data_IF_302878219709
#
_entry.id   IF_302878219709
#
_cell.length_a   1.000
_cell.length_b   1.000
_cell.length_c   1.000
_cell.angle_alpha   90.00
_cell.angle_beta   90.00
_cell.angle_gamma   90.00
#
_symmetry.space_group_name_H-M   'P 1'
#
loop_
_entity.id
_entity.type
_entity.pdbx_description
1 polymer ?
#
# COMPACT_ATOMS: atom_id res chain seq x y z
N UNK A 1 -69.24 25.08 -11.78
CA UNK A 1 -68.01 25.43 -11.27
C UNK A 1 -67.13 24.90 -10.11
N UNK A 2 -67.70 24.50 -9.05
CA UNK A 2 -67.05 24.23 -8.02
C UNK A 2 -66.19 22.45 -8.25
N UNK A 3 -66.96 21.38 -8.94
CA UNK A 3 -66.98 20.28 -9.41
C UNK A 3 -65.26 20.56 -10.16
N UNK A 4 -65.05 22.02 -10.84
CA UNK A 4 -63.27 22.30 -11.35
C UNK A 4 -62.23 22.17 -10.96
N UNK A 5 -62.79 22.66 -9.49
CA UNK A 5 -61.41 23.48 -8.70
C UNK A 5 -61.30 21.92 -7.36
N UNK A 6 -61.80 20.77 -7.19
CA UNK A 6 -61.45 20.03 -6.96
C UNK A 6 -60.59 18.96 -7.50
N UNK A 7 -60.55 18.80 -8.87
CA UNK A 7 -60.06 18.25 -9.76
C UNK A 7 -58.80 18.91 -10.30
N UNK A 8 -58.07 20.25 -10.12
CA UNK A 8 -57.21 20.94 -10.23
C UNK A 8 -56.30 20.27 -8.86
N UNK A 9 -56.88 20.65 -7.60
CA UNK A 9 -56.21 20.47 -6.56
C UNK A 9 -55.47 19.08 -6.57
N UNK A 10 -56.62 18.30 -6.69
CA UNK A 10 -55.85 16.85 -7.09
C UNK A 10 -54.77 16.36 -7.91
N UNK A 11 -54.96 17.71 -9.07
CA UNK A 11 -53.54 17.05 -9.67
C UNK A 11 -52.21 17.88 -9.78
N UNK A 12 -52.26 18.46 -8.73
CA UNK A 12 -51.00 19.49 -8.55
C UNK A 12 -50.77 18.78 -7.43
N UNK A 13 -51.51 18.15 -6.07
CA UNK A 13 -51.19 16.82 -5.04
C UNK A 13 -50.43 16.23 -5.50
N UNK A 14 -51.01 15.63 -6.71
CA UNK A 14 -50.29 14.16 -7.58
C UNK A 14 -49.32 14.40 -8.11
N UNK A 15 -49.24 15.69 -8.70
CA UNK A 15 -47.43 16.13 -9.53
C UNK A 15 -46.51 16.16 -8.33
N UNK A 16 -46.92 17.14 -7.21
CA UNK A 16 -46.08 17.47 -5.84
C UNK A 16 -45.40 15.65 -5.25
N UNK A 17 -46.65 15.01 -4.92
CA UNK A 17 -45.93 13.60 -4.94
C UNK A 17 -45.26 12.82 -5.70
N UNK A 18 -45.24 12.94 -6.59
CA UNK A 18 -44.77 12.12 -7.79
C UNK A 18 -43.34 12.48 -7.87
N UNK A 19 -43.57 14.21 -7.77
CA UNK A 19 -42.05 14.71 -7.54
C UNK A 19 -41.28 14.44 -6.62
N UNK A 20 -41.69 14.65 -5.48
CA UNK A 20 -40.94 14.30 -4.03
C UNK A 20 -40.80 12.56 -4.25
N UNK A 21 -41.56 11.92 -4.67
CA UNK A 21 -41.00 10.73 -4.79
C UNK A 21 -39.71 10.27 -5.55
N UNK A 22 -39.47 10.86 -6.91
CA UNK A 22 -38.37 10.81 -7.64
C UNK A 22 -37.13 11.63 -6.97
N UNK A 23 -37.26 12.64 -6.27
CA UNK A 23 -35.69 13.01 -5.40
C UNK A 23 -35.65 12.27 -4.68
N UNK A 24 -36.58 11.14 -3.87
CA UNK A 24 -35.88 10.43 -2.87
C UNK A 24 -35.09 9.26 -3.61
N UNK A 25 -35.85 9.14 -4.82
CA UNK A 25 -35.21 7.59 -5.55
C UNK A 25 -33.79 8.34 -6.26
N UNK A 26 -34.14 9.67 -7.25
CA UNK A 26 -32.69 9.90 -7.12
C UNK A 26 -31.67 10.24 -6.19
N UNK A 27 -31.82 10.73 -5.03
CA UNK A 27 -31.18 10.53 -3.80
C UNK A 27 -30.33 9.06 -3.83
N UNK A 28 -31.36 8.36 -3.51
CA UNK A 28 -30.89 6.71 -3.11
C UNK A 28 -30.23 6.13 -4.26
N UNK A 29 -30.54 6.39 -5.81
CA UNK A 29 -30.27 5.99 -7.00
C UNK A 29 -28.29 6.38 -7.00
N UNK A 30 -28.05 8.09 -6.38
CA UNK A 30 -26.91 8.50 -6.71
C UNK A 30 -26.27 7.80 -5.42
N UNK A 31 -26.51 7.55 -4.25
CA UNK A 31 -26.18 7.04 -3.25
C UNK A 31 -25.55 5.51 -3.41
N UNK A 32 -26.31 4.90 -4.06
CA UNK A 32 -25.78 3.56 -4.77
C UNK A 32 -24.93 3.57 -5.73
N UNK A 33 -24.69 4.21 -6.70
CA UNK A 33 -23.83 4.98 -7.72
C UNK A 33 -22.41 5.31 -7.55
N UNK A 34 -22.61 5.85 -6.55
CA UNK A 34 -21.27 6.36 -5.89
C UNK A 34 -20.80 4.95 -5.14
N UNK A 35 -21.37 4.23 -4.65
CA UNK A 35 -20.90 3.40 -3.63
C UNK A 35 -20.61 2.29 -4.65
N UNK A 36 -20.48 2.06 -5.77
CA UNK A 36 -20.57 1.13 -7.30
C UNK A 36 -19.34 2.00 -7.81
N UNK A 37 -19.24 3.16 -8.37
CA UNK A 37 -18.20 3.62 -8.69
C UNK A 37 -16.71 3.60 -7.58
N UNK A 38 -17.32 3.52 -6.07
CA UNK A 38 -15.64 3.39 -5.22
C UNK A 38 -15.35 2.12 -4.97
N UNK A 39 -15.98 0.66 -5.14
CA UNK A 39 -15.92 -0.44 -4.82
C UNK A 39 -15.00 -0.57 -6.31
N UNK A 40 -15.67 -0.62 -7.20
CA UNK A 40 -14.91 -0.55 -8.84
C UNK A 40 -13.52 -0.22 -9.24
N UNK A 41 -13.35 1.15 -8.59
CA UNK A 41 -11.73 1.60 -8.64
C UNK A 41 -11.11 1.42 -7.36
N UNK A 42 -11.38 0.78 -6.04
CA UNK A 42 -10.68 0.55 -5.23
C UNK A 42 -10.28 -1.47 -5.48
N UNK A 43 -11.32 -2.58 -6.29
CA UNK A 43 -10.87 -3.25 -6.63
C UNK A 43 -10.01 -3.40 -7.72
N UNK A 44 -10.17 -2.60 -8.53
CA UNK A 44 -9.25 -2.02 -9.63
C UNK A 44 -7.71 -1.98 -9.93
N UNK A 45 -7.84 -0.95 -8.72
CA UNK A 45 -6.33 -0.14 -8.06
C UNK A 45 -5.40 -0.82 -7.37
N UNK A 46 -6.52 -1.35 -5.72
CA UNK A 46 -5.77 -2.21 -4.97
C UNK A 46 -6.21 -3.31 -5.03
N UNK A 47 -7.26 -4.14 -5.14
CA UNK A 47 -7.90 -5.29 -5.50
C UNK A 47 -6.17 -6.20 -5.66
N UNK A 48 -5.99 -6.40 -7.61
CA UNK A 48 -4.95 -6.92 -8.07
C UNK A 48 -3.76 -6.31 -7.25
N UNK A 49 -2.92 -5.50 -6.59
CA UNK A 49 -2.21 -5.20 -5.93
C UNK A 49 -1.75 -6.05 -4.94
N UNK A 50 -3.30 -6.16 -3.86
CA UNK A 50 -3.45 -7.34 -2.83
C UNK A 50 -2.80 -8.44 -3.02
N UNK A 51 -3.91 -9.32 -4.37
CA UNK A 51 -3.32 -10.37 -4.83
C UNK A 51 -1.74 -10.85 -5.17
N UNK A 52 -1.74 -9.61 -5.96
CA UNK A 52 0.04 -10.05 -6.41
C UNK A 52 0.84 -10.20 -4.67
N UNK A 53 0.96 -9.23 -3.84
CA UNK A 53 1.80 -9.32 -2.50
C UNK A 53 1.10 -10.40 -1.66
N UNK A 54 0.11 -10.98 -1.98
CA UNK A 54 -0.71 -12.04 -1.30
C UNK A 54 0.12 -13.69 -1.62
N UNK A 55 0.32 -13.75 -2.90
CA UNK A 55 0.71 -14.59 -4.11
C UNK A 55 2.25 -14.55 -3.20
N UNK A 56 2.99 -13.80 -3.35
CA UNK A 56 4.35 -12.81 -3.48
C UNK A 56 4.45 -13.14 -1.57
N UNK A 57 3.54 -13.95 -0.57
CA UNK A 57 4.20 -13.99 0.76
C UNK A 57 4.57 -12.58 1.67
N UNK A 58 4.02 -11.42 1.09
CA UNK A 58 4.21 -10.63 1.70
C UNK A 58 3.33 -10.33 2.89
N UNK A 59 4.06 -9.86 4.07
CA UNK A 59 3.43 -9.40 5.15
C UNK A 59 2.50 -8.57 4.77
N UNK A 60 0.97 -8.33 5.81
CA UNK A 60 0.01 -6.87 5.40
C UNK A 60 -0.19 -6.60 4.45
N UNK A 61 -0.53 -7.88 3.18
CA UNK A 61 -0.99 -7.65 1.74
C UNK A 61 -2.34 -7.20 1.52
N UNK A 62 -2.80 -7.13 2.78
CA UNK A 62 -4.29 -6.50 2.56
C UNK A 62 -4.38 -5.34 3.23
N UNK A 63 -3.76 -4.63 4.08
CA UNK A 63 -3.85 -3.57 4.80
C UNK A 63 -4.16 -2.26 3.90
N UNK A 64 -3.67 -1.85 2.48
CA UNK A 64 -3.49 -1.20 2.02
C UNK A 64 -5.01 -0.95 1.31
N UNK A 65 -5.36 -1.87 0.58
CA UNK A 65 -6.70 -2.56 0.37
C UNK A 65 -8.10 -2.11 1.58
N UNK A 66 -7.73 -2.58 2.69
CA UNK A 66 -8.89 -1.76 3.73
C UNK A 66 -8.67 -0.49 3.98
N UNK A 67 -7.57 -0.16 4.35
CA UNK A 67 -7.59 1.69 4.40
C UNK A 67 -8.21 2.74 2.99
N UNK A 68 -7.61 2.02 1.60
CA UNK A 68 -8.16 2.75 0.43
C UNK A 68 -9.56 2.63 0.44
N UNK A 69 -10.44 1.24 0.66
CA UNK A 69 -11.81 1.00 1.06
C UNK A 69 -12.16 1.74 1.76
N UNK A 70 -11.87 2.06 3.23
CA UNK A 70 -12.03 2.76 3.84
C UNK A 70 -12.55 4.25 3.91
N UNK A 71 -11.41 4.37 2.98
CA UNK A 71 -11.51 5.86 2.38
C UNK A 71 -11.99 6.39 1.74
N UNK A 72 -11.72 5.58 0.44
CA UNK A 72 -12.57 5.74 -0.96
C UNK A 72 -14.39 5.64 -1.12
N UNK A 73 -14.91 4.28 -0.46
CA UNK A 73 -16.15 4.42 -0.53
C UNK A 73 -16.95 4.94 0.12
N UNK A 74 -16.50 5.55 1.32
CA UNK A 74 -17.41 6.79 1.98
C UNK A 74 -17.37 7.61 0.78
N UNK A 75 -16.22 8.68 0.47
CA UNK A 75 -16.11 9.76 -0.29
C UNK A 75 -16.93 9.93 -1.04
N UNK A 76 -16.82 8.55 -2.42
CA UNK A 76 -17.82 8.28 -3.55
C UNK A 76 -19.13 8.18 -3.32
N UNK A 77 -19.25 7.38 -2.15
CA UNK A 77 -20.90 7.38 -1.86
C UNK A 77 -21.45 8.53 -1.34
N UNK A 78 -20.56 9.25 -0.76
CA UNK A 78 -20.94 10.81 -0.42
C UNK A 78 -21.26 11.88 -1.70
N UNK A 79 -20.09 12.03 -2.05
CA UNK A 79 -20.41 12.71 -3.77
C UNK A 79 -21.36 12.44 -4.15
N UNK A 80 -21.62 10.96 -4.52
CA UNK A 80 -22.84 10.51 -5.14
C UNK A 80 -24.07 10.80 -4.63
N UNK A 81 -24.28 10.66 -3.16
CA UNK A 81 -25.91 11.30 -2.94
C UNK A 81 -26.02 12.84 -2.65
N UNK A 82 -24.73 13.19 -2.59
CA UNK A 82 -24.38 15.07 -2.54
C UNK A 82 -25.07 15.17 -4.15
N UNK A 83 -24.93 14.81 -5.34
CA UNK A 83 -25.08 14.92 -6.74
C UNK A 83 -26.64 14.74 -6.78
N UNK A 84 -27.08 13.54 -6.36
CA UNK A 84 -28.67 13.15 -6.31
C UNK A 84 -29.38 14.20 -5.41
N UNK A 85 -29.20 14.80 -4.70
CA UNK A 85 -29.65 16.10 -3.38
C UNK A 85 -29.73 17.39 -4.32
N UNK A 86 -28.87 17.30 -5.07
CA UNK A 86 -28.74 18.88 -5.78
C UNK A 86 -29.91 18.66 -6.86
N UNK A 87 -30.71 19.57 -7.11
CA UNK A 87 -31.97 19.71 -7.78
C UNK A 87 -31.47 21.45 -8.13
N UNK A 88 -31.91 21.26 -9.83
CA UNK A 88 -31.49 22.44 -10.90
C UNK A 88 -30.16 22.60 -11.63
N UNK A 89 -29.42 23.31 -11.66
CA UNK A 89 -28.26 23.32 -12.58
C UNK A 89 -27.15 22.70 -12.48
N UNK A 90 -26.81 21.66 -13.74
CA UNK A 90 -25.93 21.15 -13.72
C UNK A 90 -24.36 21.34 -13.45
N UNK A 91 -24.21 22.57 -13.59
CA UNK A 91 -22.89 22.69 -13.32
C UNK A 91 -22.54 22.46 -11.71
N UNK A 92 -23.21 22.54 -10.56
CA UNK A 92 -23.36 22.52 -9.40
C UNK A 92 -23.19 20.88 -9.24
N UNK A 93 -23.64 19.64 -9.77
CA UNK A 93 -23.13 18.30 -10.07
C UNK A 93 -22.18 18.06 -10.17
N UNK A 94 -21.43 18.32 -11.79
CA UNK A 94 -20.25 18.65 -11.91
C UNK A 94 -19.40 19.13 -11.22
N UNK A 95 -19.58 20.20 -10.43
CA UNK A 95 -18.69 20.88 -9.55
C UNK A 95 -17.80 19.29 -8.36
N UNK A 96 -19.37 18.47 -7.75
CA UNK A 96 -19.09 18.04 -6.48
C UNK A 96 -18.20 16.83 -6.87
N UNK A 97 -18.29 16.27 -8.03
CA UNK A 97 -17.92 15.04 -8.96
C UNK A 97 -16.06 15.74 -9.30
N UNK A 98 -16.04 16.50 -9.91
CA UNK A 98 -14.68 17.44 -10.13
C UNK A 98 -13.62 17.09 -8.83
N UNK A 99 -14.48 17.75 -8.26
CA UNK A 99 -14.04 18.17 -6.51
C UNK A 99 -13.38 16.82 -5.86
N UNK A 100 -14.38 16.02 -5.90
CA UNK A 100 -14.57 14.25 -4.79
C UNK A 100 -13.00 13.64 -5.71
N UNK A 101 -13.01 13.79 -7.34
CA UNK A 101 -12.24 13.54 -8.19
C UNK A 101 -11.16 13.62 -8.04
N UNK A 102 -11.15 15.23 -7.57
CA UNK A 102 -9.79 15.92 -7.80
C UNK A 102 -8.93 15.48 -6.20
N UNK A 103 -9.70 15.07 -5.07
CA UNK A 103 -9.45 14.75 -3.92
C UNK A 103 -8.73 13.36 -3.81
N UNK A 104 -9.55 12.45 -4.54
CA UNK A 104 -9.74 10.97 -4.30
C UNK A 104 -8.20 10.39 -4.88
N UNK A 105 -7.30 10.68 -5.97
CA UNK A 105 -6.33 10.86 -6.65
C UNK A 105 -4.81 11.10 -5.20
N UNK A 106 -5.01 12.45 -5.22
CA UNK A 106 -3.78 12.32 -3.74
C UNK A 106 -4.21 12.00 -2.46
N UNK A 107 -5.38 11.98 -2.09
CA UNK A 107 -5.74 11.03 -0.74
C UNK A 107 -5.03 9.71 -0.77
N UNK A 108 -5.37 9.15 -1.95
CA UNK A 108 -5.13 7.59 -2.24
C UNK A 108 -4.00 7.52 -2.47
N UNK A 109 -2.60 8.50 -2.75
CA UNK A 109 -1.39 8.53 -2.92
C UNK A 109 -0.90 8.29 -1.45
N UNK A 110 -1.37 9.71 -0.51
CA UNK A 110 -1.18 9.85 1.12
C UNK A 110 -1.34 8.64 2.11
N UNK A 111 -2.38 8.13 1.62
CA UNK A 111 -3.44 6.81 2.08
C UNK A 111 -2.01 5.63 1.87
N UNK A 112 -1.76 5.32 0.82
CA UNK A 112 -0.77 4.47 0.47
C UNK A 112 0.40 4.35 1.03
N UNK A 113 0.80 5.60 1.36
CA UNK A 113 2.49 5.92 1.79
C UNK A 113 2.06 6.30 3.59
N UNK A 114 1.85 7.49 3.60
CA UNK A 114 2.07 7.80 5.51
C UNK A 114 0.64 7.22 6.01
N UNK A 115 -0.51 7.31 5.66
CA UNK A 115 -1.36 6.06 6.20
C UNK A 115 -1.19 4.36 6.74
N UNK A 116 -0.54 4.14 5.67
CA UNK A 116 -0.26 2.99 5.54
C UNK A 116 1.20 2.57 6.58
N UNK A 117 2.09 3.51 6.74
CA UNK A 117 3.18 3.52 7.64
C UNK A 117 2.13 3.73 8.86
N UNK A 118 1.89 4.70 9.52
CA UNK A 118 0.90 5.04 10.56
C UNK A 118 0.23 3.76 11.13
N UNK A 119 -0.32 2.90 10.74
CA UNK A 119 -1.29 2.04 10.79
C UNK A 119 -0.27 0.76 10.69
N UNK A 120 0.73 0.46 10.44
CA UNK A 120 1.54 -0.89 10.69
C UNK A 120 2.32 -0.05 12.13
N UNK A 121 2.64 0.70 12.48
CA UNK A 121 3.20 1.69 13.35
C UNK A 121 2.22 1.20 14.76
N UNK A 122 0.71 0.76 14.55
CA UNK A 122 -0.22 0.48 15.32
C UNK A 122 0.14 -1.42 15.81
N UNK A 123 0.11 -1.55 14.66
CA UNK A 123 0.12 -3.60 15.00
C UNK A 123 1.69 -3.60 15.65
N UNK A 124 2.74 -3.02 14.75
CA UNK A 124 4.18 -2.78 15.26
C UNK A 124 4.74 -1.89 15.97
N UNK A 125 5.16 -1.89 17.06
CA UNK A 125 5.23 -0.50 17.74
C UNK A 125 6.80 -0.51 17.69
N UNK A 126 7.86 -1.07 17.55
CA UNK A 126 8.83 -1.05 17.09
C UNK A 126 9.13 -0.37 15.40
N UNK A 127 8.24 0.11 14.89
CA UNK A 127 8.48 0.92 13.68
C UNK A 127 8.11 2.24 13.61
N UNK A 128 7.61 2.07 15.35
CA UNK A 128 7.20 3.92 15.52
C UNK A 128 8.09 5.20 15.17
N UNK A 129 7.34 6.14 14.25
CA UNK A 129 8.26 7.14 13.50
C UNK A 129 9.06 6.95 12.78
N UNK A 130 9.04 5.71 11.72
CA UNK A 130 9.38 5.78 10.64
C UNK A 130 8.47 5.65 9.84
N UNK A 131 9.32 6.43 8.66
CA UNK A 131 8.13 6.10 7.36
C UNK A 131 8.30 5.16 6.35
N UNK A 132 7.69 3.60 6.36
CA UNK A 132 8.04 2.57 5.82
C UNK A 132 7.67 3.13 4.13
N UNK A 133 6.64 3.83 3.99
CA UNK A 133 6.31 3.87 2.57
C UNK A 133 6.41 5.48 2.80
N UNK A 134 7.41 5.95 2.22
CA UNK A 134 7.56 7.38 2.28
C UNK A 134 7.18 8.12 1.03
N UNK A 135 6.41 9.57 1.28
CA UNK A 135 5.99 10.48 0.64
C UNK A 135 6.96 10.74 -0.14
N UNK A 136 8.03 10.34 -1.07
CA UNK A 136 8.97 11.35 -1.72
C UNK A 136 8.59 11.99 -2.66
N UNK A 137 9.73 12.50 -2.97
CA UNK A 137 9.21 14.14 -4.34
C UNK A 137 8.93 13.23 -5.40
N UNK A 138 9.46 11.92 -5.89
CA UNK A 138 8.81 11.53 -6.92
C UNK A 138 7.14 10.83 -6.45
N UNK A 139 6.87 10.83 -5.85
CA UNK A 139 5.21 10.73 -5.59
C UNK A 139 4.48 12.08 -5.68
N UNK A 140 4.98 13.13 -4.96
CA UNK A 140 4.16 14.38 -5.19
C UNK A 140 4.34 14.91 -6.25
N UNK A 141 4.98 14.84 -7.00
CA UNK A 141 5.17 15.06 -8.81
C UNK A 141 4.03 14.66 -9.18
N UNK A 142 3.68 13.38 -9.04
CA UNK A 142 2.31 12.81 -9.27
C UNK A 142 1.28 12.96 -8.88
N UNK A 143 0.85 13.73 -8.14
CA UNK A 143 0.11 14.36 -7.44
C UNK A 143 -1.06 15.39 -8.32
N UNK A 144 -0.47 16.36 -9.43
CA UNK A 144 -1.49 17.28 -9.76
C UNK A 144 -2.03 15.66 -11.45
N UNK A 145 -0.89 14.95 -11.44
CA UNK A 145 -1.44 14.57 -12.95
C UNK A 145 -2.87 13.35 -12.23
N UNK A 146 -2.52 12.51 -11.00
CA UNK A 146 -4.14 12.15 -10.66
C UNK A 146 -5.04 12.69 -9.90
N UNK A 147 -4.42 14.27 -9.55
CA UNK A 147 -5.82 15.10 -9.61
C UNK A 147 -6.61 15.13 -10.51
N UNK A 148 -5.76 15.93 -11.91
CA UNK A 148 -6.46 16.17 -12.93
C UNK A 148 -7.15 15.18 -13.75
N UNK A 149 -6.39 13.99 -13.65
CA UNK A 149 -7.48 12.88 -14.51
C UNK A 149 -8.31 12.04 -13.34
N UNK A 150 -8.10 12.34 -12.27
CA UNK A 150 -9.30 12.47 -11.60
C UNK A 150 -10.46 13.11 -11.55
N UNK A 151 -10.28 14.58 -11.50
CA UNK A 151 -11.05 15.31 -11.74
C UNK A 151 -11.83 15.58 -13.29
N UNK A 152 -11.10 15.23 -14.09
CA UNK A 152 -11.85 14.92 -15.46
C UNK A 152 -12.94 13.71 -15.65
N UNK A 153 -12.09 12.74 -15.37
CA UNK A 153 -13.42 11.34 -14.22
C UNK A 153 -14.29 11.68 -13.95
N UNK A 154 -14.30 12.85 -12.92
CA UNK A 154 -15.38 13.37 -12.26
C UNK A 154 -16.65 14.17 -12.90
N UNK A 155 -15.93 14.60 -14.12
CA UNK A 155 -16.77 15.04 -14.90
C UNK A 155 -17.49 14.09 -15.89
N UNK A 156 -17.46 13.13 -16.18
CA UNK A 156 -17.63 11.98 -17.17
C UNK A 156 -18.54 11.44 -16.03
N UNK A 157 -18.19 10.70 -14.93
CA UNK A 157 -19.21 10.17 -13.87
C UNK A 157 -20.20 10.99 -13.81
N UNK A 158 -20.04 12.59 -13.56
CA UNK A 158 -21.33 13.47 -13.30
C UNK A 158 -22.46 12.88 -14.48
N UNK A 159 -21.89 13.24 -15.63
CA UNK A 159 -23.07 13.14 -16.85
C UNK A 159 -23.35 11.78 -16.81
N UNK A 160 -22.59 10.49 -16.31
CA UNK A 160 -23.32 8.96 -16.47
C UNK A 160 -24.39 8.70 -14.84
N UNK A 161 -24.11 9.74 -14.00
CA UNK A 161 -24.95 9.38 -12.96
C UNK A 161 -26.28 10.19 -13.39
N UNK A 162 -26.18 11.39 -13.83
CA UNK A 162 -27.53 11.78 -14.32
C UNK A 162 -28.36 10.77 -15.53
N UNK A 163 -27.64 10.30 -16.88
CA UNK A 163 -28.11 9.41 -17.33
C UNK A 163 -28.66 7.94 -16.51
N UNK A 164 -27.67 7.74 -15.34
CA UNK A 164 -28.25 6.27 -15.12
C UNK A 164 -29.28 6.33 -14.12
N UNK A 165 -29.39 7.25 -13.07
CA UNK A 165 -30.40 7.87 -12.49
C UNK A 165 -31.82 8.01 -13.09
N UNK A 166 -31.89 8.40 -14.84
CA UNK A 166 -33.07 8.85 -15.05
C UNK A 166 -33.54 7.07 -15.86
N UNK A 167 -32.71 6.15 -15.97
CA UNK A 167 -32.81 5.26 -16.92
C UNK A 167 -32.93 3.63 -15.86
N UNK A 168 -32.70 4.46 -14.32
CA UNK A 168 -32.93 3.48 -13.30
C UNK A 168 -34.42 3.81 -12.62
N UNK A 169 -34.58 5.08 -12.59
CA UNK A 169 -36.53 5.31 -12.37
C UNK A 169 -36.86 5.11 -14.01
N UNK A 170 -36.97 4.92 -14.57
CA UNK A 170 -37.72 4.48 -15.70
C UNK A 170 -37.86 3.16 -16.15
N UNK A 171 -36.86 2.25 -15.05
CA UNK A 171 -36.89 1.12 -14.99
C UNK A 171 -36.98 0.58 -13.39
N UNK A 172 -37.89 1.45 -12.31
CA UNK A 172 -38.24 1.02 -10.87
C UNK A 172 -39.25 0.19 -10.84
N UNK A 173 -39.51 -0.02 -9.79
CA UNK A 173 -40.50 -1.32 -9.28
C UNK A 173 -41.80 -0.28 -9.53
N UNK A 174 -43.06 -0.69 -8.85
CA UNK A 174 -43.87 0.23 -8.59
C UNK A 174 -44.17 0.59 -7.37
N UNK A 175 -43.45 0.01 -6.11
CA UNK A 175 -42.77 0.48 -5.13
C UNK A 175 -41.63 1.54 -5.29
N UNK A 176 -41.33 2.40 -6.49
CA UNK A 176 -39.89 2.77 -6.33
C UNK A 176 -38.79 2.58 -5.91
N UNK A 177 -38.23 1.21 -6.39
CA UNK A 177 -37.43 0.33 -5.76
C UNK A 177 -36.61 0.00 -6.83
N UNK A 178 -35.51 0.40 -6.71
CA UNK A 178 -34.48 -0.64 -7.99
C UNK A 178 -34.46 -1.96 -7.92
N UNK A 179 -34.58 -2.10 -8.95
CA UNK A 179 -34.63 -3.36 -10.24
C UNK A 179 -33.74 -4.56 -10.51
N UNK A 180 -32.91 -5.37 -10.83
CA UNK A 180 -32.11 -5.67 -11.25
C UNK A 180 -31.57 -5.36 -12.10
N UNK A 181 -32.07 -4.88 -13.26
CA UNK A 181 -32.03 -3.98 -14.10
C UNK A 181 -31.27 -2.64 -13.56
N UNK A 182 -31.86 -2.18 -12.57
CA UNK A 182 -31.30 -0.80 -12.41
C UNK A 182 -30.21 -1.03 -11.79
N UNK A 183 -29.67 -1.91 -11.06
CA UNK A 183 -28.23 -2.45 -10.75
C UNK A 183 -26.91 -2.07 -11.80
N UNK A 184 -27.69 -2.70 -12.74
CA UNK A 184 -26.87 -3.34 -13.83
C UNK A 184 -26.49 -2.03 -14.60
N UNK A 185 -27.80 -0.87 -14.57
CA UNK A 185 -27.40 0.26 -15.06
C UNK A 185 -26.23 1.21 -14.55
N UNK A 186 -26.41 1.18 -13.03
CA UNK A 186 -25.42 1.72 -11.91
C UNK A 186 -23.92 1.38 -12.73
N UNK A 187 -23.48 -0.45 -13.12
CA UNK A 187 -22.42 -0.44 -13.25
C UNK A 187 -21.93 0.17 -14.36
N UNK A 188 -22.77 0.97 -15.43
CA UNK A 188 -22.05 1.58 -16.36
C UNK A 188 -20.95 2.45 -16.33
N UNK A 189 -20.59 3.00 -14.90
CA UNK A 189 -19.33 3.70 -14.66
C UNK A 189 -18.40 3.34 -14.21
N UNK A 190 -18.65 1.57 -14.38
CA UNK A 190 -17.45 1.25 -14.10
C UNK A 190 -16.27 1.08 -15.17
N UNK A 191 -16.14 0.74 -16.72
CA UNK A 191 -14.98 1.20 -16.76
C UNK A 191 -14.23 1.98 -16.90
N UNK A 192 -14.72 3.37 -16.57
CA UNK A 192 -14.37 4.99 -15.89
C UNK A 192 -13.58 4.38 -14.32
N UNK A 193 -14.29 3.94 -13.40
CA UNK A 193 -13.84 3.36 -12.07
C UNK A 193 -12.63 2.51 -12.51
N UNK A 194 -12.53 1.56 -13.06
CA UNK A 194 -11.41 0.65 -13.42
C UNK A 194 -9.95 1.46 -14.31
N UNK A 195 -10.46 2.36 -14.98
CA UNK A 195 -9.22 3.00 -15.91
C UNK A 195 -8.95 3.83 -14.79
N UNK A 196 -9.31 4.60 -13.94
CA UNK A 196 -9.28 5.48 -12.71
C UNK A 196 -8.11 4.58 -11.72
N UNK A 197 -8.78 3.52 -10.80
CA UNK A 197 -7.77 2.57 -10.37
C UNK A 197 -6.61 2.09 -10.65
N UNK A 198 -6.98 1.67 -12.55
CA UNK A 198 -5.48 1.48 -13.22
C UNK A 198 -4.45 2.46 -13.67
N UNK A 199 -5.11 3.58 -13.04
CA UNK A 199 -4.03 5.15 -13.29
C UNK A 199 -3.37 5.19 -11.82
N UNK A 200 -4.20 4.65 -10.38
CA UNK A 200 -3.63 4.88 -9.49
C UNK A 200 -2.52 3.90 -9.27
N UNK A 201 -2.94 2.27 -10.12
CA UNK A 201 -1.87 1.14 -9.54
C UNK A 201 -0.86 1.92 -10.28
N UNK A 202 -0.69 2.04 -11.69
CA UNK A 202 0.32 2.49 -12.36
C UNK A 202 1.42 3.44 -11.78
N UNK A 203 0.81 4.81 -11.15
CA UNK A 203 0.94 5.39 -10.46
C UNK A 203 2.00 5.98 -9.17
N UNK A 204 1.62 4.21 -8.46
CA UNK A 204 1.91 3.73 -7.33
C UNK A 204 2.33 2.47 -6.68
N UNK A 205 0.81 2.02 -7.12
CA UNK A 205 0.48 0.88 -6.76
C UNK A 205 1.76 -0.62 -7.10
N UNK A 206 2.00 -0.56 -8.63
CA UNK A 206 2.79 -1.20 -9.40
C UNK A 206 4.60 -0.90 -9.01
N UNK A 207 5.09 0.77 -8.10
CA UNK A 207 6.42 0.49 -8.01
C UNK A 207 6.45 0.17 -6.69
N UNK A 208 5.61 0.08 -5.61
CA UNK A 208 5.77 -0.12 -3.84
C UNK A 208 5.47 -1.84 -4.14
N UNK A 209 5.06 -2.68 -5.10
CA UNK A 209 4.90 -3.92 -5.45
C UNK A 209 6.00 -4.41 -6.08
N UNK A 210 6.37 -3.75 -7.00
CA UNK A 210 8.00 -4.47 -7.58
C UNK A 210 9.15 -4.89 -6.52
N UNK A 211 9.28 -4.36 -5.66
CA UNK A 211 10.70 -4.90 -4.91
C UNK A 211 10.10 -6.41 -4.40
N UNK A 212 8.67 -6.41 -4.05
CA UNK A 212 8.13 -8.01 -3.61
C UNK A 212 8.30 -8.99 -4.52
N UNK A 213 7.62 -8.53 -5.70
CA UNK A 213 7.79 -9.38 -6.60
C UNK A 213 9.04 -9.51 -7.58
N UNK A 214 9.63 -8.63 -7.20
CA UNK A 214 11.19 -9.22 -7.99
C UNK A 214 12.12 -10.70 -7.13
N UNK A 215 11.67 -9.74 -5.80
CA UNK A 215 12.44 -10.95 -4.48
C UNK A 215 11.48 -12.38 -4.98
N UNK A 216 10.12 -12.69 -5.05
CA UNK A 216 9.29 -13.42 -5.02
C UNK A 216 10.33 -14.12 -6.37
N UNK A 217 10.27 -13.50 -7.44
CA UNK A 217 10.84 -14.52 -8.68
C UNK A 217 12.00 -14.69 -8.21
N UNK A 218 12.82 -14.62 -7.41
CA UNK A 218 14.05 -14.83 -7.27
C UNK A 218 14.31 -16.05 -6.39
N UNK A 219 13.08 -16.34 -5.52
CA UNK A 219 12.88 -17.28 -4.30
C UNK A 219 12.50 -18.42 -5.22
N UNK A 220 11.55 -17.82 -6.03
CA UNK A 220 10.56 -19.33 -6.79
C UNK A 220 11.84 -20.32 -7.93
N UNK A 221 12.37 -18.73 -8.77
CA UNK A 221 13.62 -19.55 -9.26
C UNK A 221 15.08 -20.22 -8.32
N UNK A 222 15.41 -20.19 -7.45
CA UNK A 222 16.14 -20.96 -6.60
C UNK A 222 15.56 -22.02 -6.01
N UNK A 223 13.94 -22.38 -5.33
CA UNK A 223 13.17 -23.48 -5.20
C UNK A 223 12.65 -24.48 -6.39
N UNK A 224 12.63 -23.44 -7.55
CA UNK A 224 13.04 -24.71 -8.97
C UNK A 224 13.85 -25.20 -9.75
N UNK A 225 14.95 -24.26 -9.88
CA UNK A 225 16.28 -24.70 -10.22
C UNK A 225 16.86 -25.70 -9.65
N UNK A 226 17.84 -26.63 -10.19
CA UNK A 226 18.41 -27.28 -9.50
C UNK A 226 19.83 -26.70 -9.46
N UNK A 227 20.92 -26.78 -7.87
CA UNK A 227 21.97 -26.19 -7.47
C UNK A 227 22.94 -26.36 -8.76
N UNK A 228 23.53 -27.46 -9.58
CA UNK A 228 24.23 -27.75 -10.80
C UNK A 228 23.64 -27.32 -11.81
N UNK A 229 21.89 -26.42 -12.05
CA UNK A 229 21.63 -25.90 -13.58
C UNK A 229 22.60 -25.29 -14.50
N UNK A 230 22.50 -25.54 -15.94
CA UNK A 230 23.79 -25.58 -16.29
C UNK A 230 22.90 -24.10 -17.05
N UNK A 231 23.62 -23.00 -16.81
CA UNK A 231 23.75 -21.47 -16.61
C UNK A 231 23.58 -20.98 -18.35
N UNK A 232 24.59 -21.74 -18.90
CA UNK A 232 24.56 -21.59 -20.91
C UNK A 232 22.91 -21.71 -21.67
N UNK A 233 22.34 -22.89 -20.99
CA UNK A 233 20.71 -23.10 -21.16
C UNK A 233 19.74 -21.88 -20.78
N UNK A 234 20.37 -20.99 -19.38
CA UNK A 234 19.55 -20.06 -19.14
C UNK A 234 19.76 -18.45 -20.29
N UNK A 235 18.54 -17.42 -20.18
CA UNK A 235 18.48 -16.41 -20.67
C UNK A 235 19.35 -15.68 -20.29
N UNK A 236 19.79 -14.51 -20.43
CA UNK A 236 20.79 -13.54 -19.71
C UNK A 236 20.22 -12.80 -18.30
N UNK A 237 18.62 -12.81 -18.46
CA UNK A 237 17.98 -12.29 -17.00
C UNK A 237 17.87 -13.11 -16.07
N UNK A 238 17.45 -14.41 -16.62
CA UNK A 238 17.79 -15.32 -15.57
C UNK A 238 19.40 -15.53 -14.85
N UNK A 239 20.28 -15.72 -15.48
CA UNK A 239 21.57 -15.91 -15.72
C UNK A 239 22.11 -14.86 -14.54
N UNK A 240 21.53 -13.46 -14.59
CA UNK A 240 21.80 -12.39 -13.75
C UNK A 240 21.05 -13.07 -11.96
N UNK A 241 19.49 -12.86 -12.35
CA UNK A 241 18.79 -13.81 -11.39
C UNK A 241 19.80 -14.65 -10.21
N UNK A 242 20.00 -15.55 -11.18
CA UNK A 242 20.71 -16.73 -10.59
C UNK A 242 22.08 -17.14 -9.72
N UNK A 243 22.75 -15.92 -10.80
CA UNK A 243 24.38 -15.57 -10.02
C UNK A 243 24.19 -14.89 -8.44
N UNK A 244 23.05 -13.71 -8.99
CA UNK A 244 22.79 -12.89 -7.39
C UNK A 244 22.45 -13.72 -6.32
N UNK A 245 21.59 -15.23 -6.25
CA UNK A 245 20.93 -15.68 -5.01
C UNK A 245 21.36 -17.49 -4.76
N UNK A 246 22.03 -17.21 -5.82
CA UNK A 246 22.25 -19.36 -5.86
C UNK A 246 23.26 -19.63 -4.74
N UNK A 247 24.04 -18.56 -4.39
CA UNK A 247 25.00 -18.73 -3.19
C UNK A 247 24.01 -18.67 -1.75
N UNK A 248 22.83 -18.67 -1.69
CA UNK A 248 21.93 -18.96 -0.75
C UNK A 248 21.04 -19.82 -0.88
N UNK A 249 20.66 -20.64 -2.37
CA UNK A 249 20.00 -21.61 -2.56
C UNK A 249 19.53 -22.48 -1.50
N UNK A 250 20.40 -23.13 -0.72
CA UNK A 250 20.46 -24.13 0.05
C UNK A 250 19.81 -23.63 1.30
N UNK A 251 19.45 -22.72 1.76
CA UNK A 251 18.57 -22.17 2.47
C UNK A 251 17.44 -21.44 2.25
N UNK A 252 17.03 -21.61 0.94
CA UNK A 252 15.37 -20.90 0.88
C UNK A 252 14.68 -22.48 0.81
N UNK A 253 13.43 -22.15 1.71
CA UNK A 253 12.01 -22.74 2.03
C UNK A 253 11.03 -22.20 0.97
N UNK A 254 9.93 -24.01 0.72
CA UNK A 254 8.72 -23.20 -0.23
C UNK A 254 8.11 -22.56 1.11
N UNK A 255 8.03 -21.96 2.03
CA UNK A 255 7.39 -21.27 3.05
C UNK A 255 8.27 -20.06 3.78
N UNK A 256 8.07 -19.16 3.42
CA UNK A 256 8.63 -17.41 3.77
C UNK A 256 7.33 -16.56 3.66
N UNK A 257 7.69 -15.22 4.80
CA UNK A 257 7.79 -14.42 4.78
C UNK A 257 8.26 -13.14 4.21
N UNK A 258 7.32 -12.46 3.16
CA UNK A 258 8.48 -10.85 2.83
C UNK A 258 7.68 -9.95 3.94
N UNK A 259 8.92 -8.89 3.76
CA UNK A 259 8.84 -7.30 4.26
C UNK A 259 9.60 -6.56 3.58
N UNK A 260 9.13 -5.44 3.66
CA UNK A 260 9.62 -4.80 2.92
C UNK A 260 10.45 -3.76 3.76
N UNK A 261 11.65 -3.35 3.98
CA UNK A 261 12.94 -3.36 5.10
C UNK A 261 12.76 -1.51 4.88
N UNK A 262 12.98 -1.14 3.64
CA UNK A 262 13.35 0.66 3.27
C UNK A 262 13.39 0.47 1.77
N UNK A 263 12.88 1.84 1.73
CA UNK A 263 12.76 2.32 0.30
C UNK A 263 13.90 3.61 0.41
N UNK A 264 14.79 4.22 -0.81
CA UNK A 264 14.96 5.83 -1.34
C UNK A 264 14.14 6.62 -0.87
N UNK A 265 14.29 7.01 -0.13
CA UNK A 265 13.03 8.06 0.13
C UNK A 265 13.32 8.83 -0.62
N UNK A 266 14.39 9.43 -1.36
CA UNK A 266 14.70 10.24 -2.70
C UNK A 266 13.84 9.93 -3.69
N UNK A 267 14.00 8.96 -4.60
CA UNK A 267 13.87 8.06 -5.79
C UNK A 267 13.21 7.48 -6.41
N UNK A 268 12.79 6.58 -4.59
CA UNK A 268 12.35 5.19 -4.85
C UNK A 268 12.68 4.12 -6.35
N UNK A 269 13.87 4.51 -6.37
CA UNK A 269 14.22 3.70 -7.11
C UNK A 269 14.94 2.27 -6.48
N UNK A 270 14.85 2.47 -5.06
CA UNK A 270 15.34 1.20 -4.53
C UNK A 270 15.31 0.92 -3.16
N UNK A 271 14.86 -0.41 -2.98
CA UNK A 271 14.31 -0.59 -1.82
C UNK A 271 14.52 -2.13 -1.26
N UNK A 272 14.52 -2.20 0.12
CA UNK A 272 14.88 -3.18 0.19
C UNK A 272 14.05 -4.24 0.81
N UNK A 273 13.97 -5.89 0.23
CA UNK A 273 13.15 -6.77 0.72
C UNK A 273 13.59 -7.52 2.00
N UNK A 274 13.47 -7.86 2.81
CA UNK A 274 13.72 -8.99 4.01
C UNK A 274 12.60 -10.58 3.71
N UNK A 275 13.16 -11.58 3.19
CA UNK A 275 12.70 -12.86 3.36
C UNK A 275 12.50 -13.59 4.15
N UNK A 276 12.17 -13.77 5.25
CA UNK A 276 12.12 -14.47 6.22
C UNK A 276 11.26 -16.22 5.95
N UNK A 277 12.53 -17.20 6.48
CA UNK A 277 12.17 -18.76 5.53
C UNK A 277 11.99 -19.12 7.01
N UNK A 278 10.79 -19.75 7.43
CA UNK A 278 10.74 -21.30 8.63
C UNK A 278 12.39 -22.28 9.00
N UNK A 279 13.15 -22.06 8.27
CA UNK A 279 14.56 -22.25 8.80
C UNK A 279 15.12 -21.17 9.74
N UNK A 280 14.55 -20.49 10.11
CA UNK A 280 15.30 -18.95 10.23
C UNK A 280 16.10 -18.40 9.89
N UNK A 281 16.52 -18.66 8.37
CA UNK A 281 17.11 -17.94 7.45
C UNK A 281 16.65 -16.18 7.13
N UNK A 282 16.63 -15.45 7.23
CA UNK A 282 16.45 -13.80 6.84
C UNK A 282 17.21 -13.34 5.58
N UNK A 283 16.65 -13.75 4.41
CA UNK A 283 17.25 -12.84 3.46
C UNK A 283 17.20 -11.64 3.19
N UNK A 284 17.80 -10.59 2.97
CA UNK A 284 18.00 -9.07 2.78
C UNK A 284 18.42 -8.95 1.20
N UNK A 285 17.56 -8.08 0.47
CA UNK A 285 18.23 -7.80 -0.80
C UNK A 285 17.79 -6.37 -0.91
N UNK A 286 18.60 -5.70 -1.98
CA UNK A 286 18.70 -4.43 -2.50
C UNK A 286 17.97 -4.67 -3.77
N UNK A 287 16.83 -4.26 -3.89
CA UNK A 287 15.79 -4.30 -5.12
C UNK A 287 16.09 -3.21 -6.38
N UNK A 288 16.33 -3.06 -7.45
CA UNK A 288 16.01 -1.31 -7.95
C UNK A 288 14.92 -1.58 -8.80
N UNK A 289 14.34 -0.80 -8.43
CA UNK A 289 12.56 -0.61 -8.93
C UNK A 289 13.01 0.34 -10.82
N UNK A 290 12.00 -0.68 -11.29
CA UNK A 290 12.73 -0.32 -13.01
C UNK A 290 14.19 -1.13 -13.32
N UNK A 291 14.58 -1.39 -12.47
CA UNK A 291 15.92 -2.14 -13.00
C UNK A 291 15.61 -3.52 -12.60
N UNK A 292 16.82 -4.49 -13.54
CA UNK A 292 16.22 -6.09 -13.79
C UNK A 292 16.99 -6.14 -12.72
N UNK A 293 16.57 -6.96 -11.61
CA UNK A 293 17.35 -7.61 -10.76
C UNK A 293 17.34 -7.60 -9.35
N UNK A 294 18.31 -8.15 -8.47
CA UNK A 294 18.68 -7.83 -7.03
C UNK A 294 19.96 -7.43 -6.80
N UNK A 295 20.39 -6.79 -5.97
CA UNK A 295 22.11 -7.04 -5.68
C UNK A 295 22.55 -6.79 -4.18
N UNK A 296 23.28 -6.71 -4.03
CA UNK A 296 23.73 -6.57 -2.44
C UNK A 296 23.06 -7.43 -1.49
N UNK A 297 22.49 -8.78 -1.75
CA UNK A 297 22.05 -9.92 -0.78
C UNK A 297 22.70 -10.72 0.26
N UNK A 298 22.12 -10.25 1.39
CA UNK A 298 23.06 -10.56 2.36
C UNK A 298 22.11 -11.44 3.35
N UNK A 299 23.04 -12.51 4.38
CA UNK A 299 21.78 -13.01 5.26
C UNK A 299 21.93 -12.08 6.44
N UNK A 300 20.82 -11.68 6.62
CA UNK A 300 20.50 -10.65 7.60
C UNK A 300 21.01 -10.81 9.49
N UNK A 301 21.11 -12.34 9.49
CA UNK A 301 21.11 -12.75 10.68
C UNK A 301 22.75 -12.61 11.01
N UNK A 302 22.90 -13.63 10.39
CA UNK A 302 24.78 -13.13 10.11
C UNK A 302 25.37 -11.67 10.11
N UNK A 303 24.96 -10.44 9.48
CA UNK A 303 25.21 -9.78 9.44
C UNK A 303 24.84 -9.05 10.56
N UNK A 304 24.35 -8.64 11.09
CA UNK A 304 23.79 -8.29 12.44
C UNK A 304 24.52 -8.69 13.56
N UNK A 305 24.43 -10.01 13.66
CA UNK A 305 25.38 -10.81 14.38
C UNK A 305 26.72 -10.02 14.77
N UNK A 306 27.70 -9.73 13.33
CA UNK A 306 28.75 -9.04 13.10
C UNK A 306 28.81 -7.94 13.85
N UNK A 307 27.76 -7.25 13.34
CA UNK A 307 27.76 -5.37 13.56
C UNK A 307 27.50 -5.62 14.78
N UNK A 308 26.57 -5.87 15.67
CA UNK A 308 26.34 -6.19 17.40
C UNK A 308 27.66 -6.72 17.73
N UNK A 309 28.78 -7.84 17.51
CA UNK A 309 29.62 -7.75 17.82
C UNK A 309 30.62 -7.19 17.75
N UNK A 310 30.68 -6.52 16.93
CA UNK A 310 31.87 -5.51 16.45
C UNK A 310 31.31 -4.11 17.42
N UNK A 311 30.25 -3.69 17.23
CA UNK A 311 29.38 -2.56 18.40
C UNK A 311 30.16 -2.63 19.29
N UNK A 312 29.89 -3.85 20.21
CA UNK A 312 30.00 -4.17 21.66
C UNK A 312 31.27 -4.07 21.99
N UNK A 313 32.55 -4.50 21.27
CA UNK A 313 33.58 -4.73 21.37
C UNK A 313 34.30 -3.25 21.48
N UNK A 314 33.89 -2.92 20.27
CA UNK A 314 35.17 -1.60 19.65
C UNK A 314 34.00 -0.21 20.14
N UNK A 315 32.95 -0.33 19.81
CA UNK A 315 32.04 1.34 19.77
C UNK A 315 31.76 1.20 18.05
N UNK A 316 32.33 0.65 17.30
CA UNK A 316 32.20 0.77 15.86
C UNK A 316 31.85 -0.37 15.10
N UNK A 317 31.03 0.19 14.37
CA UNK A 317 30.70 -0.85 13.28
C UNK A 317 31.43 -0.69 11.59
N UNK A 318 32.19 -1.71 10.94
CA UNK A 318 32.85 -1.84 9.74
C UNK A 318 31.96 -2.75 9.10
N UNK A 319 31.79 -1.97 7.57
CA UNK A 319 31.06 -2.75 6.90
C UNK A 319 31.54 -2.31 5.47
N UNK A 320 31.68 -3.45 4.37
CA UNK A 320 32.14 -2.90 2.87
C UNK A 320 31.00 -2.52 2.30
N UNK A 321 31.34 -1.29 1.81
CA UNK A 321 30.23 -0.98 1.02
C UNK A 321 28.39 -0.44 1.64
N UNK A 322 28.77 -0.23 2.77
CA UNK A 322 27.79 0.17 3.42
C UNK A 322 28.08 1.40 4.52
N UNK A 323 27.08 2.40 5.07
CA UNK A 323 27.19 3.32 5.63
C UNK A 323 26.71 3.17 7.23
N UNK A 324 27.18 2.58 8.54
CA UNK A 324 26.80 2.17 9.78
C UNK A 324 26.71 4.11 10.48
N UNK A 325 25.91 4.09 11.26
CA UNK A 325 25.96 5.56 11.75
C UNK A 325 25.79 5.12 13.41
N UNK A 326 26.49 5.94 14.05
CA UNK A 326 26.44 5.36 15.61
C UNK A 326 26.22 7.41 16.02
N UNK A 327 24.62 7.54 16.44
CA UNK A 327 24.76 8.46 17.37
C UNK A 327 25.34 8.49 18.57
N UNK A 328 25.25 10.27 18.97
CA UNK A 328 26.31 10.56 19.95
C UNK A 328 26.16 9.55 21.52
N UNK A 329 24.25 9.90 21.90
CA UNK A 329 23.56 8.93 23.04
C UNK A 329 24.10 7.23 22.48
N UNK A 330 24.28 6.62 21.88
CA UNK A 330 24.54 4.97 21.91
C UNK A 330 26.11 5.45 21.65
N UNK A 331 26.53 6.03 21.35
CA UNK A 331 27.83 5.97 21.75
C UNK A 331 28.58 6.20 23.30
N UNK A 332 27.75 7.30 24.03
CA UNK A 332 27.86 6.99 25.43
C UNK A 332 27.90 5.97 26.04
N UNK A 333 26.38 5.25 25.76
CA UNK A 333 26.18 4.24 26.19
C UNK A 333 27.01 3.05 26.42
N UNK A 334 27.43 3.18 25.22
CA UNK A 334 28.74 2.01 24.62
C UNK A 334 29.55 1.98 25.21
N UNK A 335 30.46 3.25 25.34
CA UNK A 335 31.64 3.93 26.72
C UNK A 335 31.24 3.39 27.60
N UNK A 336 29.60 3.88 28.48
CA UNK A 336 29.77 3.59 29.75
C UNK A 336 29.93 2.39 30.44
N UNK A 337 28.91 1.14 28.98
CA UNK A 337 28.38 -0.35 29.22
C UNK A 337 29.98 -1.14 28.67
N UNK A 338 31.47 -0.29 28.41
CA UNK A 338 31.68 -1.24 27.57
C UNK A 338 32.73 -2.21 28.95
N UNK A 339 33.21 -2.15 30.10
CA UNK A 339 33.71 -2.55 30.91
C UNK A 339 32.71 -4.13 31.12
N UNK A 340 31.79 -4.37 31.21
CA UNK A 340 30.47 -5.15 31.14
C UNK A 340 29.97 -5.80 29.81
N UNK A 341 30.57 -5.47 28.72
CA UNK A 341 30.24 -5.71 27.71
C UNK A 341 30.95 -6.73 26.94
N UNK A 342 31.21 -8.20 28.02
CA UNK A 342 32.45 -9.27 27.22
C UNK A 342 31.75 -9.40 26.01
N UNK A 343 33.03 -10.12 25.99
CA UNK A 343 32.26 -11.35 24.74
C UNK A 343 31.01 -12.11 25.00
N UNK A 344 29.89 -12.02 24.41
CA UNK A 344 28.76 -12.36 24.28
C UNK A 344 28.50 -13.44 23.95
N UNK A 345 27.83 -14.41 24.75
CA UNK A 345 27.40 -16.23 24.66
C UNK A 345 27.11 -16.15 23.87
N UNK A 346 25.88 -15.02 23.38
CA UNK A 346 24.85 -15.47 22.09
C UNK A 346 24.68 -14.39 21.67
N UNK A 347 24.30 -14.01 20.32
CA UNK A 347 24.12 -13.45 19.86
C UNK A 347 22.90 -13.25 18.45
N UNK A 348 21.42 -12.89 19.22
CA UNK A 348 20.21 -12.98 18.08
C UNK A 348 19.52 -12.07 17.62
N UNK A 349 18.71 -11.98 16.42
CA UNK A 349 18.24 -11.55 16.00
C UNK A 349 16.58 -11.45 16.76
N UNK A 350 16.17 -10.41 17.38
CA UNK A 350 14.78 -10.44 17.73
C UNK A 350 13.92 -10.37 16.90
N UNK A 351 13.85 -9.58 16.10
CA UNK A 351 12.57 -8.36 15.37
C UNK A 351 13.37 -7.78 14.33
N UNK A 352 12.42 -8.38 12.98
CA UNK A 352 13.09 -7.38 11.95
C UNK A 352 11.84 -6.96 11.04
N UNK A 353 11.44 -6.05 11.06
CA UNK A 353 10.08 -5.12 10.45
C UNK A 353 10.38 -3.93 9.94
N UNK A 354 10.09 -3.34 8.40
CA UNK A 354 10.37 -1.80 8.66
C UNK A 354 11.78 -1.35 8.40
N UNK A 355 12.49 -2.05 8.34
CA UNK A 355 14.09 -1.08 8.60
C UNK A 355 14.38 -1.15 9.91
N UNK A 356 13.42 -1.60 10.76
CA UNK A 356 14.00 -1.56 11.80
C UNK A 356 14.42 -3.41 12.60
N UNK A 357 15.55 -3.55 12.92
CA UNK A 357 16.47 -4.48 13.27
C UNK A 357 16.67 -4.16 14.92
N UNK A 358 16.07 -5.12 15.35
CA UNK A 358 16.39 -5.29 17.18
C UNK A 358 17.11 -6.65 17.36
N UNK A 359 18.62 -6.49 17.63
CA UNK A 359 19.22 -7.50 18.04
C UNK A 359 19.72 -7.60 19.58
N UNK A 360 19.57 -8.74 19.94
CA UNK A 360 20.20 -9.07 21.22
C UNK A 360 20.86 -9.86 21.31
N UNK A 361 22.18 -9.63 22.73
CA UNK A 361 23.50 -9.76 22.73
C UNK A 361 23.23 -10.68 24.13
N UNK A 362 23.52 -12.03 24.66
CA UNK A 362 23.46 -12.45 25.64
C UNK A 362 24.80 -12.61 26.50
N UNK A 363 24.75 -11.46 27.33
CA UNK A 363 26.56 -11.27 28.43
C UNK A 363 26.42 -12.49 29.61
N UNK A 364 27.01 -12.59 30.11
CA UNK A 364 27.78 -13.29 31.31
C UNK A 364 26.43 -12.88 32.18
N UNK A 365 26.52 -12.02 32.88
CA UNK A 365 25.43 -11.40 33.83
C UNK A 365 24.36 -10.41 33.37
N UNK A 366 23.92 -10.37 32.18
CA UNK A 366 23.30 -8.97 31.50
C UNK A 366 22.71 -9.39 30.31
N UNK A 367 21.68 -8.52 29.89
CA UNK A 367 20.98 -8.95 28.59
C UNK A 367 21.85 -7.06 27.45
N UNK A 368 22.32 -7.40 26.60
CA UNK A 368 21.99 -6.20 25.92
C UNK A 368 21.21 -6.40 24.37
N UNK A 369 20.50 -5.07 24.80
CA UNK A 369 19.38 -4.86 23.05
C UNK A 369 19.70 -3.97 22.19
N UNK A 370 19.66 -4.09 21.49
CA UNK A 370 20.07 -2.73 20.25
C UNK A 370 19.19 -2.74 19.37
N UNK A 371 18.50 -1.50 18.87
CA UNK A 371 18.02 -1.30 17.65
C UNK A 371 18.45 -0.44 16.92
N UNK A 372 18.56 -0.73 15.37
CA UNK A 372 19.19 -0.72 13.98
C UNK A 372 18.35 -0.05 13.31
N UNK A 373 18.40 0.85 12.73
CA UNK A 373 16.97 1.84 12.07
C UNK A 373 17.75 2.18 10.80
N UNK A 374 16.73 1.79 9.64
CA UNK A 374 17.26 2.04 8.32
C UNK A 374 18.24 0.65 7.57
N UNK A 375 17.71 0.42 6.04
CA UNK A 375 19.05 -0.28 5.37
C UNK A 375 20.27 -0.08 4.94
N UNK A 376 20.11 1.44 4.20
CA UNK A 376 21.45 1.68 3.91
C UNK A 376 21.32 3.21 3.67
N UNK A 377 21.60 4.24 4.32
CA UNK A 377 22.40 3.62 5.42
C UNK A 377 21.64 3.21 7.17
N UNK A 378 22.45 2.12 7.62
CA UNK A 378 21.60 1.71 9.08
C UNK A 378 21.80 2.39 9.95
N UNK A 379 21.34 2.82 11.10
CA UNK A 379 21.63 3.79 12.13
C UNK A 379 21.76 2.77 13.15
N UNK A 380 22.64 2.89 14.56
CA UNK A 380 22.15 2.20 15.94
C UNK A 380 21.78 3.30 16.45
N UNK A 381 19.85 3.07 16.75
CA UNK A 381 19.23 4.41 17.24
C UNK A 381 19.42 4.36 19.02
N UNK A 382 19.36 3.08 19.02
CA UNK A 382 19.14 2.94 20.89
C UNK A 382 19.83 1.79 21.55
N UNK A 383 20.53 1.20 22.06
CA UNK A 383 20.86 0.01 23.22
C UNK A 383 20.24 0.47 24.59
N UNK A 384 20.05 -0.56 24.88
CA UNK A 384 19.23 -0.84 26.39
C UNK A 384 20.22 -2.30 27.09
N UNK A 385 20.48 -1.69 28.09
CA UNK A 385 20.84 -3.13 29.03
C UNK A 385 19.98 -3.53 30.03
N UNK A 386 19.60 -5.21 29.94
CA UNK A 386 18.53 -5.34 30.41
C UNK A 386 18.94 -6.38 31.64
#
# INVERSE_FOLDING_TARGET
MITRIDSLDKLFSRKELHLAERERFEETAGSHYGLVFGIATVLAGWGWDTYELWRAGSEFFWLKLVLIAATLIPLTTLAGTLVGRIHGANLRRVIVWVVAGGIIGPLSLLVSTEGLSAVIAIFDPAVRGISLYPFSSGVQERIPLVATFGALTGMVVTALQALTARWTWESSSSDNRLTRRGWVLLWLCAPFAIGLGALYDGSLNSQLRAPVQLSYRLIQLMLAMPPDADIQKMNTSTVLDYVGASRWQKHFTPRYVQRISDYDRKTLRTAFVDAEFDNGFVWRCQTIINGYGTKDCVDLVEQYRDWMQQFLKTGIVQCENCMVTIPPPTQIWQTQNATNLSEPREISLVHHAGGVVVVTATLPSSQAECRFVGASPTSIRDCVKR
#
